data_IF_306551380662
#
_entry.id   IF_306551380662
#
_cell.length_a   1.000
_cell.length_b   1.000
_cell.length_c   1.000
_cell.angle_alpha   90.00
_cell.angle_beta   90.00
_cell.angle_gamma   90.00
#
_symmetry.space_group_name_H-M   'P 1'
#
loop_
_entity.id
_entity.type
_entity.pdbx_description
1 polymer ?
#
# COMPACT_ATOMS: atom_id res chain seq x y z
N UNK A 1 -39.33 46.35 -14.30
CA UNK A 1 -38.53 46.44 -12.75
C UNK A 1 -37.14 46.12 -12.80
N UNK A 2 -36.19 46.99 -13.48
CA UNK A 2 -34.91 46.32 -12.96
C UNK A 2 -34.33 46.53 -11.69
N UNK A 3 -33.61 45.10 -11.59
CA UNK A 3 -32.19 45.26 -9.96
C UNK A 3 -31.38 45.19 -10.97
N UNK A 4 -30.38 46.48 -11.30
CA UNK A 4 -28.57 46.36 -11.18
C UNK A 4 -27.77 46.05 -10.35
N UNK A 5 -27.38 44.71 -10.28
CA UNK A 5 -26.30 44.42 -9.63
C UNK A 5 -24.97 44.92 -10.11
N UNK A 6 -24.29 45.99 -8.58
CA UNK A 6 -23.07 46.73 -8.40
C UNK A 6 -22.03 45.34 -8.35
N UNK A 7 -21.08 45.45 -9.16
CA UNK A 7 -19.89 44.45 -9.69
C UNK A 7 -19.18 45.70 -8.18
N UNK A 8 -18.43 45.00 -7.05
CA UNK A 8 -17.10 45.67 -6.48
C UNK A 8 -15.77 45.04 -6.63
N UNK A 9 -14.83 45.79 -7.40
CA UNK A 9 -13.84 45.44 -7.57
C UNK A 9 -12.70 45.72 -6.32
N UNK A 10 -12.19 44.32 -5.54
CA UNK A 10 -11.13 44.90 -4.68
C UNK A 10 -9.90 44.46 -5.51
N UNK A 11 -8.99 45.11 -4.93
CA UNK A 11 -7.66 45.94 -4.99
C UNK A 11 -6.84 45.12 -4.59
N UNK A 12 -5.65 44.31 -5.22
CA UNK A 12 -4.48 43.91 -3.91
C UNK A 12 -3.35 44.43 -4.75
N UNK A 13 -3.05 44.60 -3.26
CA UNK A 13 -1.83 45.45 -3.35
C UNK A 13 -0.60 44.36 -3.23
N UNK A 14 0.60 44.42 -4.00
CA UNK A 14 1.93 43.65 -4.03
C UNK A 14 2.86 44.19 -2.97
N UNK A 15 2.94 43.60 -1.84
CA UNK A 15 4.51 43.81 -1.54
C UNK A 15 5.71 43.34 -1.62
N UNK A 16 6.33 43.54 -2.19
CA UNK A 16 7.49 43.31 -2.63
C UNK A 16 8.67 42.61 -1.27
N UNK A 17 9.22 41.91 -0.92
CA UNK A 17 10.13 41.47 0.00
C UNK A 17 11.71 41.25 -0.63
N UNK A 18 12.13 41.61 -0.47
CA UNK A 18 13.97 41.56 -0.95
C UNK A 18 14.82 41.10 -0.09
N UNK A 19 15.08 39.48 -0.32
CA UNK A 19 15.48 38.96 0.23
C UNK A 19 17.32 39.12 -0.24
N UNK A 20 18.29 39.75 1.05
CA UNK A 20 19.72 39.45 0.83
C UNK A 20 20.33 38.65 0.97
N UNK A 21 21.02 37.83 0.10
CA UNK A 21 22.02 37.07 0.01
C UNK A 21 23.34 36.95 0.96
N UNK A 22 23.67 36.71 1.50
CA UNK A 22 25.31 36.52 2.51
C UNK A 22 25.59 35.47 2.67
N UNK A 23 26.71 35.95 1.42
CA UNK A 23 27.51 34.33 1.31
C UNK A 23 28.51 34.09 2.34
N UNK A 24 28.35 32.76 2.66
CA UNK A 24 29.90 32.05 3.75
C UNK A 24 30.68 31.66 2.69
N UNK A 25 31.56 32.19 3.13
CA UNK A 25 33.29 31.37 1.99
C UNK A 25 33.43 30.45 3.04
N UNK A 26 33.89 29.39 3.20
CA UNK A 26 34.58 28.48 4.14
C UNK A 26 35.38 28.02 3.54
N UNK A 27 37.22 28.39 4.01
CA UNK A 27 38.31 27.94 3.89
C UNK A 27 38.81 26.70 4.54
N UNK A 28 39.22 25.79 4.19
CA UNK A 28 39.67 24.17 4.42
C UNK A 28 41.28 24.79 5.18
N UNK A 29 41.71 23.94 6.09
CA UNK A 29 43.03 24.49 6.29
C UNK A 29 43.56 22.85 5.94
N UNK A 30 44.79 22.80 5.85
CA UNK A 30 45.55 22.00 4.91
C UNK A 30 46.28 21.96 6.42
N UNK A 31 46.48 20.51 6.69
CA UNK A 31 47.31 19.80 8.08
C UNK A 31 47.95 18.85 7.93
N UNK A 32 49.61 19.50 7.41
CA UNK A 32 50.26 17.83 7.49
C UNK A 32 50.19 17.62 8.81
N UNK A 33 50.52 16.15 9.02
CA UNK A 33 50.76 15.40 9.75
C UNK A 33 51.60 14.34 9.23
N UNK A 34 53.43 14.19 10.22
CA UNK A 34 54.17 13.49 9.88
C UNK A 34 54.02 12.04 10.46
N UNK A 35 54.52 11.05 9.78
CA UNK A 35 54.60 9.47 10.18
C UNK A 35 56.04 9.28 11.40
N UNK A 36 55.25 9.01 12.17
CA UNK A 36 56.39 8.16 13.64
C UNK A 36 57.63 6.71 13.31
N UNK A 37 58.63 6.38 13.53
CA UNK A 37 59.32 5.70 13.02
C UNK A 37 58.94 4.22 13.22
N UNK A 38 59.81 3.53 12.85
CA UNK A 38 59.47 1.42 12.96
C UNK A 38 59.74 1.31 14.53
N UNK A 39 59.25 1.08 15.13
CA UNK A 39 59.61 -0.06 16.48
C UNK A 39 60.01 -1.61 16.20
N UNK A 40 60.61 -1.55 16.25
CA UNK A 40 61.33 -3.32 16.01
C UNK A 40 61.05 -4.33 16.91
N UNK A 41 60.83 -5.43 16.42
CA UNK A 41 60.37 -6.93 16.80
C UNK A 41 60.49 -7.15 18.46
N UNK A 42 60.15 -7.69 19.44
CA UNK A 42 60.48 -8.72 20.49
C UNK A 42 59.84 -9.91 20.15
N UNK A 43 60.24 -11.06 19.40
CA UNK A 43 60.47 -12.41 19.45
C UNK A 43 59.46 -12.80 20.46
N UNK A 44 58.63 -13.80 20.93
CA UNK A 44 57.87 -14.58 21.90
C UNK A 44 57.10 -15.19 21.40
N UNK A 45 57.33 -16.51 21.16
CA UNK A 45 56.98 -17.88 21.30
C UNK A 45 55.25 -18.02 20.99
N UNK A 46 55.23 -18.89 20.19
CA UNK A 46 53.92 -19.60 19.88
C UNK A 46 53.08 -20.64 20.71
N UNK A 47 51.77 -20.23 21.60
CA UNK A 47 51.06 -21.66 21.72
C UNK A 47 50.22 -22.08 20.32
N UNK A 48 50.26 -23.27 19.95
CA UNK A 48 49.58 -24.08 19.02
C UNK A 48 48.43 -23.81 18.93
N UNK A 49 48.02 -23.92 17.54
CA UNK A 49 46.57 -24.10 17.02
C UNK A 49 45.22 -24.60 17.98
N UNK A 50 44.46 -23.89 19.05
CA UNK A 50 43.46 -24.77 19.12
C UNK A 50 42.20 -24.10 18.10
N UNK A 51 42.09 -25.47 17.36
CA UNK A 51 40.93 -25.72 16.69
C UNK A 51 39.51 -24.93 17.42
N UNK A 52 38.74 -23.85 17.05
CA UNK A 52 37.38 -24.13 17.57
C UNK A 52 36.69 -24.32 16.33
N UNK A 53 36.15 -25.33 16.22
CA UNK A 53 35.07 -25.73 15.22
C UNK A 53 33.79 -24.38 15.74
N UNK A 54 33.57 -23.98 14.42
CA UNK A 54 32.15 -23.06 14.80
C UNK A 54 31.21 -23.81 14.50
N UNK A 55 30.49 -23.48 15.58
CA UNK A 55 28.91 -24.31 15.98
C UNK A 55 28.43 -23.30 15.08
N UNK A 56 27.32 -23.90 14.35
CA UNK A 56 27.02 -23.19 13.45
C UNK A 56 25.59 -22.35 14.28
N UNK A 57 25.29 -21.42 14.02
CA UNK A 57 24.62 -20.39 14.78
C UNK A 57 23.56 -20.82 13.82
N UNK A 58 22.35 -21.60 14.35
CA UNK A 58 20.92 -21.61 13.70
C UNK A 58 20.00 -19.91 14.41
N UNK A 59 20.84 -19.10 13.95
CA UNK A 59 19.78 -18.08 13.83
C UNK A 59 18.42 -18.32 13.13
N UNK A 60 16.74 -17.30 13.92
CA UNK A 60 15.71 -18.07 13.93
C UNK A 60 15.82 -18.00 12.16
N UNK A 61 15.23 -19.33 11.24
CA UNK A 61 14.71 -19.75 10.34
C UNK A 61 13.48 -19.33 10.28
N UNK A 62 13.02 -17.85 9.82
CA UNK A 62 11.78 -17.06 9.74
C UNK A 62 10.91 -18.01 8.58
N UNK A 63 9.93 -18.94 9.09
CA UNK A 63 9.84 -19.49 7.85
C UNK A 63 9.06 -18.36 6.76
N UNK A 64 8.65 -19.37 5.51
CA UNK A 64 8.35 -18.65 4.64
C UNK A 64 7.19 -17.87 4.89
N UNK A 65 6.45 -17.15 4.39
CA UNK A 65 5.28 -16.81 4.74
C UNK A 65 4.19 -17.34 4.05
N UNK A 66 3.11 -17.65 3.94
CA UNK A 66 2.42 -18.12 2.98
C UNK A 66 2.68 -17.41 2.01
N UNK A 67 2.30 -17.68 0.72
CA UNK A 67 1.72 -16.70 -0.46
C UNK A 67 0.31 -16.41 -0.01
N UNK A 68 -0.56 -15.33 -0.55
CA UNK A 68 -1.70 -14.66 -0.41
C UNK A 68 -2.91 -15.41 -1.83
N UNK A 69 -3.59 -16.04 -1.11
CA UNK A 69 -4.63 -16.37 -2.25
C UNK A 69 -4.98 -15.61 -3.12
N UNK A 70 -5.19 -15.90 -4.35
CA UNK A 70 -6.13 -15.10 -4.92
C UNK A 70 -7.62 -14.77 -3.97
N UNK A 71 -8.61 -14.06 -4.62
CA UNK A 71 -9.54 -13.29 -3.71
C UNK A 71 -10.43 -12.65 -5.05
N UNK A 72 -11.67 -12.78 -4.22
CA UNK A 72 -12.56 -11.79 -4.95
C UNK A 72 -13.33 -10.76 -4.06
N UNK A 73 -13.65 -9.67 -4.55
CA UNK A 73 -13.86 -8.74 -3.66
C UNK A 73 -15.43 -7.88 -4.30
N UNK A 74 -16.27 -8.12 -3.68
CA UNK A 74 -17.84 -7.11 -3.61
C UNK A 74 -17.36 -5.54 -2.37
N UNK A 75 -18.13 -4.65 -3.08
CA UNK A 75 -18.65 -3.49 -2.88
C UNK A 75 -19.88 -2.96 -2.95
N UNK A 76 -20.71 -3.52 -2.48
CA UNK A 76 -22.12 -3.74 -2.31
C UNK A 76 -22.60 -1.74 -3.10
N UNK A 77 -22.03 -0.33 -1.97
CA UNK A 77 -22.14 0.47 -2.20
C UNK A 77 -22.14 1.01 -3.48
N UNK A 78 -21.13 0.52 -4.15
CA UNK A 78 -20.69 0.96 -5.48
C UNK A 78 -20.66 0.36 -6.41
N UNK A 79 -22.42 -0.93 -5.81
CA UNK A 79 -21.98 -1.74 -7.02
C UNK A 79 -21.01 -2.66 -7.94
N UNK A 80 -19.89 -2.78 -6.92
CA UNK A 80 -18.43 -3.36 -7.43
C UNK A 80 -18.87 -5.05 -7.33
N UNK A 81 -18.71 -5.63 -7.99
CA UNK A 81 -19.08 -7.35 -7.49
C UNK A 81 -18.37 -7.96 -8.42
N UNK A 82 -17.79 -9.40 -7.51
CA UNK A 82 -16.59 -10.48 -8.25
C UNK A 82 -15.59 -9.52 -8.86
N UNK A 83 -14.67 -8.68 -8.18
CA UNK A 83 -13.72 -8.07 -8.55
C UNK A 83 -12.48 -8.99 -8.15
N UNK A 84 -11.83 -9.91 -8.62
CA UNK A 84 -10.95 -10.64 -8.83
C UNK A 84 -9.65 -9.94 -8.41
N UNK A 85 -8.53 -10.11 -7.48
CA UNK A 85 -7.41 -9.75 -6.68
C UNK A 85 -6.55 -10.80 -6.83
N UNK A 86 -5.47 -10.90 -7.41
CA UNK A 86 -4.16 -11.10 -8.16
C UNK A 86 -3.41 -10.65 -6.97
N UNK A 87 -3.00 -11.88 -6.53
CA UNK A 87 -1.39 -11.60 -5.32
C UNK A 87 -0.56 -11.69 -6.02
N UNK A 88 0.90 -10.78 -5.60
CA UNK A 88 1.64 -10.44 -6.23
C UNK A 88 3.16 -10.29 -5.41
N UNK A 89 4.37 -11.33 -5.86
CA UNK A 89 5.24 -10.09 -4.82
C UNK A 89 6.08 -9.17 -5.28
N UNK A 90 5.66 -8.01 -4.20
CA UNK A 90 6.10 -6.89 -4.50
C UNK A 90 5.41 -5.53 -3.95
N UNK A 91 5.46 -4.32 -4.04
CA UNK A 91 4.46 -2.82 -3.43
C UNK A 91 3.43 -2.20 -4.27
N UNK A 92 2.70 -1.73 -3.77
CA UNK A 92 1.86 -0.64 -4.22
C UNK A 92 2.64 0.16 -4.90
N UNK A 93 1.64 0.22 -6.59
CA UNK A 93 2.39 1.42 -7.68
C UNK A 93 4.09 0.31 -8.57
N UNK A 94 3.73 -0.46 -8.03
CA UNK A 94 5.42 -1.08 -8.97
C UNK A 94 4.43 -1.66 -10.64
N UNK A 95 5.78 -1.91 -11.33
CA UNK A 95 4.84 -2.38 -13.10
C UNK A 95 4.46 -3.81 -12.61
N UNK A 96 4.58 -4.37 -11.91
CA UNK A 96 4.40 -6.00 -11.50
C UNK A 96 2.55 -6.07 -11.46
N UNK A 97 2.27 -4.55 -10.41
CA UNK A 97 0.94 -4.86 -10.04
C UNK A 97 0.32 -4.34 -10.92
N UNK A 98 1.02 -2.60 -11.54
CA UNK A 98 0.07 -2.04 -12.95
C UNK A 98 -0.29 -2.98 -14.04
N UNK A 99 0.84 -4.08 -14.45
CA UNK A 99 0.27 -4.86 -15.49
C UNK A 99 -0.60 -5.77 -15.34
N UNK A 100 -0.80 -6.42 -13.70
CA UNK A 100 -2.30 -7.36 -13.21
C UNK A 100 -3.27 -6.27 -13.45
N UNK A 101 -3.34 -5.03 -13.40
CA UNK A 101 -4.54 -4.05 -13.37
C UNK A 101 -5.01 -3.48 -14.32
N UNK A 102 -3.99 -3.60 -15.12
CA UNK A 102 -4.23 -3.48 -17.01
C UNK A 102 -5.25 -4.56 -17.78
N UNK A 103 -5.42 -5.76 -17.11
CA UNK A 103 -5.84 -6.92 -17.21
C UNK A 103 -7.71 -6.39 -16.82
N UNK A 104 -7.84 -5.22 -15.82
CA UNK A 104 -9.40 -5.21 -15.63
C UNK A 104 -9.32 -5.78 -14.21
N UNK A 105 -8.22 -6.39 -13.35
CA UNK A 105 -8.55 -6.71 -12.33
C UNK A 105 -7.41 -6.05 -11.37
N UNK A 106 -7.90 -6.56 -10.11
CA UNK A 106 -6.98 -5.76 -8.76
C UNK A 106 -6.24 -6.47 -9.06
N UNK A 107 -5.02 -5.73 -7.87
CA UNK A 107 -3.82 -6.49 -7.66
C UNK A 107 -3.62 -5.86 -6.36
N UNK A 108 -2.57 -7.39 -5.62
CA UNK A 108 -2.34 -6.72 -4.26
C UNK A 108 -1.32 -7.44 -3.81
N UNK A 109 -0.10 -6.77 -3.60
CA UNK A 109 1.23 -6.72 -3.16
C UNK A 109 1.55 -7.54 -1.56
N UNK A 110 2.34 -8.44 -1.74
CA UNK A 110 2.87 -9.35 -0.44
C UNK A 110 4.22 -9.40 -0.38
N UNK A 111 4.82 -9.99 0.51
CA UNK A 111 6.36 -9.81 0.63
C UNK A 111 6.75 -8.53 1.58
N UNK A 112 8.44 -8.50 1.36
CA UNK A 112 8.99 -7.50 2.64
C UNK A 112 8.33 -5.91 1.88
N UNK A 113 7.61 -5.38 1.24
CA UNK A 113 7.44 -4.38 0.70
C UNK A 113 5.75 -4.24 0.39
N UNK A 114 5.18 -5.46 0.71
CA UNK A 114 3.76 -5.65 0.46
C UNK A 114 3.05 -6.02 1.51
N UNK A 115 1.88 -5.77 1.29
CA UNK A 115 0.91 -6.42 2.76
C UNK A 115 0.84 -7.70 3.47
N UNK A 116 -0.63 -8.21 3.58
CA UNK A 116 -0.48 -9.26 4.20
C UNK A 116 -1.81 -10.14 3.17
N UNK A 117 -2.47 -11.13 3.57
CA UNK A 117 -3.46 -11.46 3.21
C UNK A 117 -4.82 -10.87 3.43
N UNK A 118 -6.32 -11.74 2.95
CA UNK A 118 -7.36 -11.45 3.10
C UNK A 118 -7.34 -12.50 5.14
N UNK A 119 -8.32 -11.55 5.77
CA UNK A 119 -8.23 -12.01 7.06
C UNK A 119 -6.45 -11.54 7.98
N UNK A 120 -5.79 -11.65 7.39
CA UNK A 120 -4.28 -11.71 8.30
C UNK A 120 -4.27 -10.26 8.95
N UNK A 121 -3.56 -10.21 10.21
CA UNK A 121 -3.53 -9.43 10.82
C UNK A 121 -2.51 -8.68 10.11
N UNK A 122 -2.85 -6.99 10.14
CA UNK A 122 -1.92 -6.18 9.03
C UNK A 122 -2.65 -5.67 8.29
N UNK A 123 -2.31 -5.26 6.98
CA UNK A 123 -2.54 -4.63 5.85
C UNK A 123 -2.94 -5.11 4.54
N UNK A 124 -3.99 -5.56 4.42
CA UNK A 124 -4.48 -6.54 2.70
C UNK A 124 -4.70 -4.98 2.45
N UNK A 125 -3.18 -4.61 1.28
CA UNK A 125 -3.71 -3.84 0.47
C UNK A 125 -3.89 -4.00 -1.11
N UNK A 126 -4.71 -3.81 -1.65
CA UNK A 126 -5.27 -3.76 -2.77
C UNK A 126 -5.56 -2.62 -3.66
N UNK A 127 -5.10 -2.81 -4.87
CA UNK A 127 -4.89 -1.55 -5.67
C UNK A 127 -5.55 -1.96 -7.26
N UNK A 128 -6.47 -0.89 -7.59
CA UNK A 128 -6.79 -1.13 -8.95
C UNK A 128 -7.33 -0.17 -9.74
N UNK A 129 -7.29 -0.02 -10.98
CA UNK A 129 -7.54 1.52 -11.71
C UNK A 129 -8.65 2.19 -11.67
N UNK A 130 -8.77 3.57 -11.50
CA UNK A 130 -9.98 4.09 -11.23
C UNK A 130 -10.87 4.42 -13.07
N UNK A 131 -9.96 4.36 -14.24
CA UNK A 131 -10.52 4.72 -15.56
C UNK A 131 -9.85 4.11 -16.70
N UNK A 132 -8.86 3.40 -16.12
CA UNK A 132 -8.00 2.26 -17.58
C UNK A 132 -8.67 1.03 -17.09
N UNK A 133 -8.79 0.24 -18.20
CA UNK A 133 -8.72 -1.07 -17.78
C UNK A 133 -9.89 -1.32 -17.19
N UNK A 134 -11.79 -0.99 -18.05
CA UNK A 134 -12.72 -1.13 -17.33
C UNK A 134 -13.17 0.19 -16.12
N UNK A 135 -11.89 0.28 -15.18
CA UNK A 135 -12.32 1.25 -14.54
C UNK A 135 -12.74 0.71 -13.04
N UNK A 136 -12.23 -0.69 -12.41
CA UNK A 136 -12.72 -1.46 -11.97
C UNK A 136 -13.08 -1.06 -10.25
N UNK A 137 -11.93 -0.02 -10.20
CA UNK A 137 -12.77 0.68 -8.53
C UNK A 137 -12.72 2.40 -9.31
N UNK A 138 -13.68 2.57 -10.31
CA UNK A 138 -14.60 3.78 -10.93
C UNK A 138 -14.75 5.01 -9.64
N UNK A 139 -15.88 4.03 -8.61
CA UNK A 139 -16.59 4.73 -8.36
C UNK A 139 -16.30 4.85 -6.75
N UNK A 140 -15.19 4.07 -6.66
CA UNK A 140 -14.16 3.90 -4.87
C UNK A 140 -14.53 5.07 -4.20
N UNK A 141 -14.15 6.54 -4.76
CA UNK A 141 -14.68 7.56 -4.12
C UNK A 141 -15.68 7.83 -3.14
N UNK A 142 -16.66 7.25 -3.58
CA UNK A 142 -18.04 7.65 -3.20
C UNK A 142 -18.37 6.24 -2.23
N UNK A 143 -17.17 5.57 -1.76
CA UNK A 143 -17.38 4.68 -0.60
C UNK A 143 -17.19 5.33 0.52
N UNK A 144 -18.13 4.85 1.43
CA UNK A 144 -18.30 6.23 2.82
C UNK A 144 -17.77 4.94 4.42
N UNK A 145 -17.69 5.68 5.26
CA UNK A 145 -17.26 5.05 6.42
C UNK A 145 -18.21 4.59 6.93
N UNK A 146 -18.20 3.19 8.12
CA UNK A 146 -19.33 2.52 7.63
C UNK A 146 -20.25 1.29 6.44
N UNK A 147 -19.40 1.66 5.19
CA UNK A 147 -19.70 0.84 4.33
C UNK A 147 -18.96 -0.74 4.60
N UNK A 148 -19.70 -1.63 3.20
CA UNK A 148 -18.99 -2.87 4.21
C UNK A 148 -18.39 -3.38 2.47
N UNK A 149 -16.62 -3.96 2.83
CA UNK A 149 -16.25 -4.81 1.52
C UNK A 149 -16.26 -6.22 1.99
N UNK A 150 -16.74 -6.93 1.49
CA UNK A 150 -16.58 -8.41 1.37
C UNK A 150 -15.38 -9.50 0.54
N UNK A 151 -14.51 -9.89 0.94
CA UNK A 151 -13.56 -10.52 0.39
C UNK A 151 -13.80 -11.65 0.49
N UNK A 152 -13.72 -12.62 -0.45
CA UNK A 152 -13.43 -14.38 -0.85
C UNK A 152 -12.94 -14.53 -1.35
N UNK A 153 -12.02 -15.54 -0.25
CA UNK A 153 -10.97 -16.34 -0.47
C UNK A 153 -10.78 -18.07 0.30
N UNK A 154 -9.93 -18.71 -0.60
CA UNK A 154 -9.41 -19.94 0.10
C UNK A 154 -10.70 -20.42 0.87
N UNK A 155 -12.21 -20.25 0.72
CA UNK A 155 -13.10 -20.96 0.55
C UNK A 155 -14.23 -20.19 2.62
N UNK A 156 -13.25 -18.91 2.78
CA UNK A 156 -14.20 -17.91 3.37
C UNK A 156 -14.34 -16.93 3.16
N UNK A 157 -15.37 -16.30 3.46
CA UNK A 157 -15.67 -14.64 3.40
C UNK A 157 -15.70 -13.47 4.70
N UNK A 158 -14.35 -12.69 4.15
CA UNK A 158 -14.08 -12.03 5.24
C UNK A 158 -14.91 -10.46 5.12
N UNK A 159 -15.23 -9.88 6.03
CA UNK A 159 -16.29 -8.66 6.47
C UNK A 159 -15.68 -7.65 6.58
N UNK A 160 -15.06 -6.41 5.94
CA UNK A 160 -14.50 -5.29 6.57
C UNK A 160 -15.50 -4.06 6.86
N UNK A 161 -15.52 -3.51 7.38
CA UNK A 161 -16.14 -2.04 7.74
C UNK A 161 -15.20 -0.93 7.39
N UNK A 162 -15.89 -0.07 6.34
CA UNK A 162 -14.78 0.92 6.03
C UNK A 162 -14.74 2.15 7.31
N UNK A 163 -13.25 2.47 7.75
CA UNK A 163 -13.60 3.15 8.59
C UNK A 163 -12.42 4.42 8.45
N UNK A 164 -12.15 4.80 7.75
CA UNK A 164 -11.40 6.33 7.41
C UNK A 164 -11.12 5.78 5.88
N UNK A 165 -10.85 7.41 5.21
CA UNK A 165 -10.55 7.80 4.00
C UNK A 165 -8.97 8.31 4.28
N UNK A 166 -8.53 8.27 3.05
CA UNK A 166 -6.93 9.10 2.92
C UNK A 166 -6.50 9.27 1.83
N UNK A 167 -5.58 10.15 1.39
CA UNK A 167 -5.15 10.43 0.51
C UNK A 167 -3.96 10.29 0.50
N UNK A 168 -2.98 9.79 -0.45
CA UNK A 168 -1.52 9.07 -0.68
C UNK A 168 -1.47 10.31 -1.51
N UNK A 169 0.29 10.30 -1.83
CA UNK A 169 0.73 11.26 -2.64
C UNK A 169 2.02 10.28 -2.99
N UNK A 170 2.26 10.35 -4.31
CA UNK A 170 3.62 9.75 -4.69
C UNK A 170 5.05 10.45 -4.74
N UNK A 171 4.58 11.84 -4.85
CA UNK A 171 5.75 12.52 -4.53
C UNK A 171 6.15 12.46 -2.76
N UNK A 172 5.49 11.76 -2.02
CA UNK A 172 5.68 12.03 -0.72
C UNK A 172 6.10 10.69 0.41
N UNK A 173 7.35 10.42 -0.01
CA UNK A 173 7.85 9.38 0.83
C UNK A 173 7.56 8.74 1.78
N UNK A 174 7.18 9.73 2.95
CA UNK A 174 6.67 9.48 3.98
C UNK A 174 4.85 9.37 3.64
N UNK A 175 3.94 9.96 2.71
CA UNK A 175 2.55 9.34 2.46
C UNK A 175 2.55 8.14 1.95
N UNK A 176 3.67 7.38 1.43
CA UNK A 176 3.72 6.25 0.62
C UNK A 176 4.41 5.42 1.83
N UNK A 177 4.95 5.66 2.95
CA UNK A 177 5.49 5.26 3.69
C UNK A 177 3.93 4.87 4.59
N UNK A 178 3.23 5.73 5.04
CA UNK A 178 2.12 5.17 6.05
C UNK A 178 0.61 4.57 5.28
N UNK A 179 0.98 4.48 3.57
CA UNK A 179 0.02 3.68 2.73
C UNK A 179 0.21 2.36 2.68
N UNK A 180 1.54 2.23 3.20
CA UNK A 180 2.14 0.74 2.87
C UNK A 180 2.14 0.03 4.13
N UNK A 181 2.19 0.79 5.33
CA UNK A 181 2.40 0.30 6.85
C UNK A 181 1.50 -0.98 7.27
N UNK A 182 1.84 -1.61 8.21
CA UNK A 182 1.16 -2.86 8.45
C UNK A 182 -0.02 -2.44 9.13
N UNK A 183 0.00 -0.99 9.78
CA UNK A 183 -1.21 -0.02 10.84
C UNK A 183 -0.85 1.10 9.69
N UNK A 184 -1.95 1.02 8.51
CA UNK A 184 -2.06 2.01 7.72
C UNK A 184 -2.03 3.68 8.10
N UNK A 185 -1.06 4.57 7.70
CA UNK A 185 -1.08 5.54 8.30
C UNK A 185 0.25 5.34 9.75
N UNK A 186 0.63 4.34 10.21
CA UNK A 186 1.27 4.56 11.59
C UNK A 186 2.53 3.84 11.23
N UNK A 187 3.34 4.20 10.42
CA UNK A 187 4.43 3.18 10.03
C UNK A 187 5.62 2.88 10.56
N UNK A 188 6.01 1.54 11.39
CA UNK A 188 6.80 1.15 12.36
C UNK A 188 5.67 0.61 13.41
N UNK A 189 3.92 0.66 13.75
CA UNK A 189 3.89 0.30 14.50
C UNK A 189 2.95 -0.63 14.71
N UNK A 190 3.13 -2.12 15.39
CA UNK A 190 3.17 -3.48 15.18
C UNK A 190 1.47 -3.71 14.98
N UNK A 191 0.94 -4.73 14.27
CA UNK A 191 -0.67 -4.54 13.79
C UNK A 191 -1.11 -5.37 14.67
N UNK A 192 -2.15 -5.45 15.38
CA UNK A 192 -3.15 -6.20 16.23
C UNK A 192 -4.23 -6.86 15.76
N UNK A 193 -4.92 -6.18 14.14
CA UNK A 193 -5.91 -6.47 13.91
C UNK A 193 -5.67 -6.78 11.98
N UNK A 194 -6.82 -7.50 11.84
CA UNK A 194 -6.82 -7.49 10.27
C UNK A 194 -7.31 -6.46 9.65
N UNK A 195 -7.04 -6.00 8.54
CA UNK A 195 -7.18 -4.56 8.19
C UNK A 195 -7.05 -4.98 6.29
N UNK A 196 -7.93 -3.93 5.54
CA UNK A 196 -7.59 -3.28 4.18
C UNK A 196 -7.92 -2.38 4.25
N UNK A 197 -6.90 -1.73 2.89
CA UNK A 197 -6.54 -0.58 2.27
C UNK A 197 -6.68 -0.58 0.86
N UNK A 198 -8.08 -0.20 0.44
CA UNK A 198 -8.65 -0.33 -1.29
C UNK A 198 -7.74 0.85 -1.73
N UNK A 199 -7.04 1.23 -2.69
CA UNK A 199 -6.66 2.06 -3.11
C UNK A 199 -6.67 2.43 -5.06
N UNK A 200 -7.12 3.70 -5.43
CA UNK A 200 -7.31 3.84 -6.69
C UNK A 200 -7.00 5.07 -7.10
N UNK A 201 -6.82 5.50 -8.03
CA UNK A 201 -5.80 6.92 -9.00
C UNK A 201 -6.95 7.88 -8.43
N UNK A 202 -6.83 9.14 -8.17
CA UNK A 202 -7.30 10.74 -8.15
C UNK A 202 -7.22 11.28 -8.92
N UNK A 203 -7.37 10.68 -10.42
CA UNK A 203 -7.37 11.73 -11.75
C UNK A 203 -8.27 12.50 -11.76
N UNK A 204 -9.46 12.36 -11.52
CA UNK A 204 -10.80 13.62 -11.78
C UNK A 204 -10.67 14.40 -10.86
N UNK A 205 -10.02 14.48 -9.25
CA UNK A 205 -10.03 15.04 -8.50
C UNK A 205 -8.56 15.89 -8.56
N UNK A 206 -7.16 15.32 -9.19
CA UNK A 206 -6.47 16.04 -9.50
C UNK A 206 -6.41 16.98 -10.21
N UNK A 207 -7.07 16.58 -11.75
CA UNK A 207 -7.54 16.95 -12.90
C UNK A 207 -7.89 18.56 -12.62
N UNK A 208 -9.23 18.11 -11.45
CA UNK A 208 -10.06 19.48 -11.12
C UNK A 208 -9.59 20.57 -10.70
N UNK A 209 -8.42 20.17 -9.84
CA UNK A 209 -7.70 20.78 -8.81
C UNK A 209 -6.45 21.64 -9.56
N UNK A 210 -6.67 20.99 -10.96
CA UNK A 210 -5.15 21.97 -11.42
C UNK A 210 -3.83 21.02 -11.44
N UNK A 211 -3.74 20.05 -10.68
CA UNK A 211 -2.62 19.18 -11.00
C UNK A 211 -2.66 18.11 -11.52
N UNK A 212 -1.92 18.53 -12.73
CA UNK A 212 -1.24 17.92 -14.08
C UNK A 212 -0.46 16.82 -13.52
N UNK A 213 0.53 16.67 -12.66
CA UNK A 213 1.74 16.44 -12.64
C UNK A 213 1.61 14.48 -12.90
N UNK A 214 2.20 13.75 -13.07
CA UNK A 214 2.11 12.57 -13.78
C UNK A 214 3.72 11.76 -13.31
N UNK A 215 3.57 10.62 -13.22
CA UNK A 215 5.09 9.84 -12.91
C UNK A 215 5.12 9.16 -14.36
N UNK A 216 6.27 8.43 -14.34
CA UNK A 216 6.79 7.96 -15.50
C UNK A 216 5.55 6.17 -16.00
N UNK A 217 4.81 6.16 -15.24
CA UNK A 217 3.99 5.55 -15.70
C UNK A 217 2.27 5.63 -15.88
N UNK A 218 2.45 7.13 -15.67
CA UNK A 218 1.07 8.08 -15.84
C UNK A 218 0.15 8.09 -14.54
N UNK A 219 0.23 7.86 -13.99
CA UNK A 219 -0.02 7.99 -12.72
C UNK A 219 -0.64 9.38 -12.03
N UNK A 220 -1.57 9.27 -11.54
CA UNK A 220 -1.76 10.64 -11.42
C UNK A 220 -0.54 10.84 -9.79
N UNK A 221 -0.69 12.32 -9.19
CA UNK A 221 -0.29 12.84 -8.03
C UNK A 221 -0.63 12.04 -6.55
N UNK A 222 -1.88 11.74 -6.82
CA UNK A 222 -2.48 11.36 -5.80
C UNK A 222 -3.28 9.87 -5.70
N UNK A 223 -3.64 9.19 -4.61
CA UNK A 223 -4.17 8.22 -4.48
C UNK A 223 -5.60 8.08 -3.16
N UNK A 224 -7.19 7.77 -3.91
CA UNK A 224 -7.83 7.31 -2.70
C UNK A 224 -7.69 6.32 -1.99
N UNK A 225 -7.65 5.92 -0.93
CA UNK A 225 -7.48 4.99 0.03
C UNK A 225 -8.66 4.60 0.75
N UNK A 226 -9.67 4.15 0.84
CA UNK A 226 -10.52 3.27 1.88
C UNK A 226 -9.78 2.63 2.42
N UNK A 227 -9.81 2.80 3.82
CA UNK A 227 -8.92 1.64 5.06
C UNK A 227 -10.35 1.16 5.64
N UNK A 228 -10.54 -0.21 5.47
CA UNK A 228 -11.59 -1.18 6.66
C UNK A 228 -10.76 -1.76 7.60
N UNK A 229 -11.77 -1.76 8.72
CA UNK A 229 -11.14 -3.11 9.63
C UNK A 229 -12.06 -4.21 9.47
N UNK A 230 -11.43 -5.19 9.85
CA UNK A 230 -12.29 -6.83 9.96
C UNK A 230 -13.28 -6.87 10.92
N UNK A 231 -14.36 -7.41 10.86
CA UNK A 231 -15.41 -7.39 11.67
C UNK A 231 -16.03 -8.66 11.32
N UNK A 232 -16.47 -9.87 10.58
CA UNK A 232 -16.11 -10.53 10.13
C UNK A 232 -15.72 -11.66 9.50
N UNK A 233 -15.41 -12.95 10.22
CA UNK A 233 -15.13 -14.31 8.93
C UNK A 233 -16.18 -15.30 8.90
N UNK A 234 -16.54 -15.56 8.22
CA UNK A 234 -17.56 -16.84 8.06
C UNK A 234 -17.00 -18.03 6.65
N UNK A 235 -17.23 -19.36 6.88
CA UNK A 235 -17.29 -19.82 5.26
C UNK A 235 -17.74 -19.31 4.04
N UNK A 236 -17.29 -19.41 3.12
CA UNK A 236 -18.24 -19.12 1.81
C UNK A 236 -18.82 -19.76 1.51
N UNK A 237 -19.91 -19.49 1.08
CA UNK A 237 -21.24 -20.08 0.83
C UNK A 237 -20.75 -20.70 -0.23
N UNK A 238 -21.05 -22.17 0.13
CA UNK A 238 -20.68 -23.39 -1.16
C UNK A 238 -21.86 -23.13 -1.91
N UNK A 239 -21.07 -23.28 -3.72
CA UNK A 239 -21.91 -23.73 -4.41
C UNK A 239 -22.35 -24.66 -4.28
N UNK A 240 -23.60 -24.92 -3.63
CA UNK A 240 -23.88 -26.27 -3.14
C UNK A 240 -24.50 -26.89 -4.26
N UNK A 241 -24.48 -27.58 -4.60
CA UNK A 241 -24.81 -28.75 -5.29
C UNK A 241 -26.26 -29.46 -4.89
N UNK A 242 -26.98 -28.81 -5.32
CA UNK A 242 -28.55 -28.98 -4.51
C UNK A 242 -29.00 -31.08 -4.41
N UNK A 243 -29.27 -31.34 -2.96
CA UNK A 243 -29.21 -32.71 -3.07
C UNK A 243 -30.28 -33.27 -3.48
N UNK A 244 -29.44 -34.13 -4.55
CA UNK A 244 -30.95 -34.80 -5.80
C UNK A 244 -31.45 -35.51 -4.82
N UNK A 245 -32.73 -35.28 -5.51
CA UNK A 245 -34.09 -35.47 -5.41
C UNK A 245 -34.12 -37.32 -5.58
N UNK A 246 -33.91 -38.00 -4.47
CA UNK A 246 -33.51 -39.42 -4.67
C UNK A 246 -35.43 -40.09 -4.82
N UNK A 247 -35.41 -40.44 -6.23
CA UNK A 247 -36.44 -41.13 -6.80
C UNK A 247 -36.87 -42.33 -5.81
N UNK A 248 -38.16 -42.45 -4.85
CA UNK A 248 -38.21 -43.69 -4.51
C UNK A 248 -38.45 -44.94 -5.44
N UNK A 249 -37.84 -46.05 -5.18
CA UNK A 249 -38.21 -46.93 -6.14
C UNK A 249 -40.02 -47.39 -5.37
N UNK A 250 -40.87 -47.75 -6.68
CA UNK A 250 -42.08 -47.65 -6.30
C UNK A 250 -42.07 -48.93 -6.50
N UNK A 251 -42.80 -50.12 -5.34
CA UNK A 251 -43.36 -51.12 -5.19
C UNK A 251 -44.33 -51.09 -6.06
N UNK A 252 -44.40 -52.62 -7.08
CA UNK A 252 -45.45 -53.70 -7.75
C UNK A 252 -45.27 -54.68 -6.92
#
# INVERSE_FOLDING_TARGET
>A
MGRTRRAAAASVAATGVLVLLVGCASASPSGGGTAPPPVRAAEAAEPGPVSVSPSPSTGPTTAPRPRPRAAEIDIPSIRVSDLRVVPYEGKTDDRAGTRIQDRGVAASPYGDQGGVGPGDTGNYQVTAHRLSAGGPLRDLPEVEVGDLVHVTAGGATYTYRIVETRTTSFRSARSLAEQRAAVPGEPGERPTRAMITLSTCATPEDDAAGNFWRDAQGNPEHRIDKIGLLITTRPAAGTGTAPGTGTAPGTG
#
